data_IF_285404893372
#
_entry.id   IF_285404893372
#
_cell.length_a   1.000
_cell.length_b   1.000
_cell.length_c   1.000
_cell.angle_alpha   90.00
_cell.angle_beta   90.00
_cell.angle_gamma   90.00
#
_symmetry.space_group_name_H-M   'P 1'
#
loop_
_entity.id
_entity.type
_entity.pdbx_description
1 polymer ?
#
# COMPACT_ATOMS: atom_id res chain seq x y z
N UNK A 1 -40.41 16.02 34.09
CA UNK A 1 -40.09 14.82 32.99
C UNK A 1 -38.82 15.22 32.07
N UNK A 2 -37.94 14.48 32.17
CA UNK A 2 -36.56 14.88 31.69
C UNK A 2 -36.67 14.56 29.93
N UNK A 3 -35.22 15.24 29.40
CA UNK A 3 -34.81 15.29 28.49
C UNK A 3 -34.94 14.38 27.05
N UNK A 4 -35.91 14.60 26.40
CA UNK A 4 -35.18 14.21 24.84
C UNK A 4 -33.93 14.77 24.24
N UNK A 5 -32.97 14.41 24.51
CA UNK A 5 -31.49 15.08 23.77
C UNK A 5 -31.86 14.81 22.36
N UNK A 6 -32.44 15.41 21.25
CA UNK A 6 -32.52 14.72 19.86
C UNK A 6 -30.78 15.12 19.59
N UNK A 7 -30.68 13.90 19.25
CA UNK A 7 -29.29 13.41 18.65
C UNK A 7 -29.57 13.62 17.34
N UNK A 8 -28.87 14.36 16.27
CA UNK A 8 -29.07 14.52 14.86
C UNK A 8 -28.73 12.88 14.40
N UNK A 9 -29.29 12.12 13.89
CA UNK A 9 -28.67 11.04 13.37
C UNK A 9 -28.00 10.97 11.94
N UNK A 10 -27.56 12.40 10.87
CA UNK A 10 -27.11 12.07 10.28
C UNK A 10 -25.60 12.99 10.25
N UNK A 11 -24.63 12.07 10.93
CA UNK A 11 -23.21 12.52 10.65
C UNK A 11 -23.51 11.36 9.48
N UNK A 12 -22.62 11.73 8.33
CA UNK A 12 -22.06 10.87 7.57
C UNK A 12 -21.01 10.07 8.20
N UNK A 13 -21.44 8.57 8.58
CA UNK A 13 -20.40 7.43 9.02
C UNK A 13 -19.16 8.08 8.23
N UNK A 14 -18.18 8.29 9.05
CA UNK A 14 -16.87 8.67 8.19
C UNK A 14 -17.05 6.68 7.56
N UNK A 15 -15.99 6.63 6.54
CA UNK A 15 -15.91 5.29 5.85
C UNK A 15 -15.42 4.78 6.87
N UNK A 16 -16.16 3.98 7.51
CA UNK A 16 -15.20 2.79 8.61
C UNK A 16 -13.70 2.62 8.33
N UNK A 17 -12.89 2.86 9.53
CA UNK A 17 -11.60 2.83 9.20
C UNK A 17 -10.79 1.32 8.97
N UNK A 18 -10.73 0.97 7.44
CA UNK A 18 -10.38 -0.79 7.12
C UNK A 18 -10.10 -0.85 8.23
N UNK A 19 -10.38 -1.72 8.76
CA UNK A 19 -9.84 -2.50 9.77
C UNK A 19 -8.60 -2.57 10.10
N UNK A 20 -8.04 -1.83 11.19
CA UNK A 20 -6.59 -1.54 11.59
C UNK A 20 -6.06 -2.92 11.89
N UNK A 21 -4.68 -3.00 11.44
CA UNK A 21 -3.54 -4.23 11.75
C UNK A 21 -2.66 -3.75 12.17
N UNK A 22 -1.92 -4.91 12.69
CA UNK A 22 -0.18 -5.13 12.77
C UNK A 22 0.35 -5.45 12.12
N UNK A 23 1.35 -4.84 10.91
CA UNK A 23 1.52 -5.60 10.21
C UNK A 23 3.70 -5.05 10.14
N UNK A 24 4.18 -6.74 10.26
CA UNK A 24 5.55 -6.74 10.85
C UNK A 24 5.77 -7.71 9.17
N UNK A 25 6.87 -7.21 8.85
CA UNK A 25 7.31 -7.41 7.68
C UNK A 25 8.74 -7.30 7.59
N UNK A 26 10.09 -7.96 7.21
CA UNK A 26 11.43 -7.82 6.93
C UNK A 26 11.57 -8.55 6.28
N UNK A 27 12.27 -7.93 4.56
CA UNK A 27 12.55 -9.10 3.39
C UNK A 27 12.23 -8.56 2.11
N UNK A 28 12.18 -9.26 0.92
CA UNK A 28 11.92 -7.77 -0.52
C UNK A 28 10.63 -7.59 -1.04
N UNK A 29 11.00 -6.29 -1.20
CA UNK A 29 9.48 -6.12 -1.74
C UNK A 29 8.21 -6.98 -2.30
N UNK A 30 8.69 -7.39 -3.43
CA UNK A 30 8.41 -8.49 -3.91
C UNK A 30 7.55 -9.16 -2.72
N UNK A 31 8.16 -9.81 -1.96
CA UNK A 31 7.62 -10.60 -0.91
C UNK A 31 6.54 -9.60 0.28
N UNK A 32 6.90 -8.60 -0.02
CA UNK A 32 5.24 -7.84 1.21
C UNK A 32 4.41 -7.69 0.41
N UNK A 33 4.24 -7.55 -0.88
CA UNK A 33 2.92 -7.59 -1.45
C UNK A 33 1.62 -9.02 -0.80
N UNK A 34 2.50 -10.11 -0.86
CA UNK A 34 1.76 -11.47 -0.72
C UNK A 34 1.66 -11.55 1.04
N UNK A 35 2.26 -10.95 1.90
CA UNK A 35 2.36 -10.62 2.92
C UNK A 35 1.06 -9.63 3.31
N UNK A 36 1.17 -8.81 2.86
CA UNK A 36 0.04 -7.92 2.98
C UNK A 36 -0.90 -8.57 2.62
N UNK A 37 -1.03 -8.91 1.69
CA UNK A 37 -2.59 -9.94 1.55
C UNK A 37 -2.99 -10.58 2.51
N UNK A 38 -2.48 -11.09 3.31
CA UNK A 38 -2.60 -12.11 4.12
C UNK A 38 -3.41 -11.37 5.72
N UNK A 39 -2.91 -9.78 6.01
CA UNK A 39 -3.54 -9.45 7.02
C UNK A 39 -4.75 -8.52 6.30
N UNK A 40 -4.49 -8.58 5.04
CA UNK A 40 -5.89 -7.54 3.67
C UNK A 40 -6.20 -8.46 3.33
N UNK A 41 -6.95 -9.67 3.42
CA UNK A 41 -7.80 -10.33 1.91
C UNK A 41 -8.66 -9.61 1.07
N UNK A 42 -9.00 -8.19 1.13
CA UNK A 42 -9.01 -7.51 0.58
C UNK A 42 -8.79 -6.98 -0.75
N UNK A 43 -7.30 -6.88 -0.92
CA UNK A 43 -6.76 -6.84 -1.83
C UNK A 43 -6.31 -8.05 -2.76
N UNK A 44 -6.22 -7.33 -3.89
CA UNK A 44 -6.24 -8.30 -5.10
C UNK A 44 -4.26 -8.07 -5.75
N UNK A 45 -3.01 -8.66 -5.50
CA UNK A 45 -1.74 -8.73 -5.48
C UNK A 45 -1.75 -8.84 -7.04
N UNK A 46 -1.71 -7.96 -7.38
CA UNK A 46 -1.02 -7.62 -9.53
C UNK A 46 0.10 -8.54 -9.81
N UNK A 47 1.06 -9.33 -10.82
CA UNK A 47 1.89 -9.11 -11.05
C UNK A 47 2.90 -7.41 -10.88
N UNK A 48 4.48 -7.85 -10.59
CA UNK A 48 4.71 -6.14 -10.46
C UNK A 48 5.47 -5.97 -12.39
N UNK A 49 5.25 -4.32 -12.50
CA UNK A 49 5.53 -4.40 -14.01
C UNK A 49 7.11 -3.21 -13.45
N UNK A 50 7.90 -4.08 -14.76
CA UNK A 50 9.26 -3.53 -14.46
C UNK A 50 10.09 -4.84 -14.07
N UNK A 51 11.75 -4.56 -14.35
CA UNK A 51 12.53 -5.55 -13.95
C UNK A 51 12.45 -5.26 -13.06
N UNK A 52 12.19 -6.91 -12.04
CA UNK A 52 12.18 -6.86 -10.88
C UNK A 52 13.62 -7.19 -10.41
N UNK A 53 14.01 -5.93 -8.87
CA UNK A 53 15.14 -5.79 -8.50
C UNK A 53 15.38 -6.26 -7.10
N UNK A 54 15.79 -6.87 -6.38
CA UNK A 54 16.03 -7.25 -4.61
C UNK A 54 16.02 -5.78 -4.24
N UNK A 55 14.95 -5.98 -3.59
CA UNK A 55 14.67 -4.36 -2.64
C UNK A 55 14.62 -4.58 -1.67
N UNK A 56 15.13 -4.55 -0.43
CA UNK A 56 14.98 -5.06 1.29
C UNK A 56 14.57 -4.03 1.73
N UNK A 57 13.22 -4.43 2.03
CA UNK A 57 11.92 -3.44 2.83
C UNK A 57 11.87 -4.01 4.30
N UNK A 58 11.83 -2.82 5.35
CA UNK A 58 11.68 -3.65 6.75
C UNK A 58 9.87 -2.73 6.95
N UNK A 59 8.83 -2.82 7.21
CA UNK A 59 7.65 -2.24 7.31
C UNK A 59 7.56 -2.90 8.34
N UNK A 60 7.05 -2.15 9.75
CA UNK A 60 6.71 -2.27 10.93
C UNK A 60 5.56 -0.85 11.46
N UNK A 61 4.19 -1.83 10.93
CA UNK A 61 3.33 -0.93 11.29
C UNK A 61 2.64 -1.47 12.31
N UNK A 62 1.58 -0.99 13.33
CA UNK A 62 1.02 -0.82 14.54
C UNK A 62 -0.35 -0.42 14.33
N UNK A 63 -1.12 -1.31 14.39
CA UNK A 63 -2.51 -0.60 14.28
C UNK A 63 -2.74 0.31 12.83
N UNK A 64 -2.19 0.33 11.59
CA UNK A 64 -2.52 0.33 10.63
C UNK A 64 -3.00 0.25 9.75
N UNK A 65 -3.76 0.95 9.11
CA UNK A 65 -4.50 0.54 7.91
C UNK A 65 -3.87 0.11 6.71
N UNK A 66 -4.25 -0.17 5.57
CA UNK A 66 -3.77 -1.14 3.90
C UNK A 66 -3.11 0.19 3.64
N UNK A 67 -4.26 1.44 3.53
CA UNK A 67 -3.22 2.68 2.91
C UNK A 67 -1.79 2.59 3.73
N UNK A 68 -1.53 2.94 5.08
CA UNK A 68 -0.69 3.30 5.50
C UNK A 68 0.22 2.15 5.29
N UNK A 69 0.25 0.89 5.19
CA UNK A 69 0.96 -0.09 5.15
C UNK A 69 1.54 -0.02 3.21
N UNK A 70 0.46 0.01 2.37
CA UNK A 70 1.37 0.69 1.19
C UNK A 70 2.01 1.70 0.98
N UNK A 71 1.52 2.58 1.43
CA UNK A 71 2.30 4.07 1.89
C UNK A 71 3.90 3.97 2.18
N UNK A 72 4.15 3.35 3.29
CA UNK A 72 5.30 3.13 3.94
C UNK A 72 6.00 1.82 2.95
N UNK A 73 5.69 1.08 2.15
CA UNK A 73 6.11 0.38 1.32
C UNK A 73 6.53 1.09 0.10
N UNK A 74 5.83 1.92 -0.34
CA UNK A 74 5.96 3.08 -1.34
C UNK A 74 6.99 3.69 -1.10
N UNK A 75 7.20 4.67 0.22
CA UNK A 75 8.38 5.34 0.19
C UNK A 75 9.63 4.27 0.96
N UNK A 76 9.30 3.36 1.32
CA UNK A 76 10.84 2.28 1.40
C UNK A 76 11.49 1.99 0.15
N UNK A 77 10.25 2.50 -0.85
CA UNK A 77 10.80 2.19 -2.91
C UNK A 77 11.27 2.95 -3.13
N UNK A 78 11.19 3.97 -2.71
CA UNK A 78 12.04 5.38 -3.35
C UNK A 78 11.88 5.24 -4.61
N UNK A 79 12.77 5.74 -5.35
CA UNK A 79 13.69 5.97 -6.81
C UNK A 79 13.29 4.46 -7.14
N UNK A 80 13.55 3.32 -6.30
CA UNK A 80 13.61 2.00 -7.53
C UNK A 80 12.36 1.12 -7.77
N UNK A 81 11.12 1.50 -6.88
CA UNK A 81 9.77 0.77 -6.79
C UNK A 81 8.54 1.87 -6.22
N UNK A 82 7.73 1.79 -7.31
CA UNK A 82 6.44 2.31 -6.75
C UNK A 82 5.36 1.48 -6.18
N UNK A 83 4.93 1.67 -5.17
CA UNK A 83 3.90 0.54 -4.66
C UNK A 83 2.37 1.26 -4.99
N UNK A 84 1.69 0.82 -6.43
CA UNK A 84 0.49 1.33 -6.83
C UNK A 84 -0.60 1.04 -6.33
N UNK A 85 -1.33 1.28 -5.65
CA UNK A 85 -2.83 1.10 -4.98
C UNK A 85 -4.03 1.51 -6.03
N UNK A 86 -4.55 0.54 -6.90
CA UNK A 86 -6.07 1.16 -8.06
C UNK A 86 -7.31 0.80 -7.12
N UNK A 87 -7.92 1.63 -6.81
CA UNK A 87 -9.10 1.35 -6.23
C UNK A 87 -9.99 1.60 -7.31
N UNK A 88 -10.21 1.47 -8.24
CA UNK A 88 -11.03 1.56 -9.48
C UNK A 88 -12.45 1.11 -9.02
N UNK A 89 -13.83 1.79 -8.37
CA UNK A 89 -15.04 1.61 -8.41
C UNK A 89 -15.64 0.70 -9.17
N UNK A 90 -15.08 0.41 -10.42
CA UNK A 90 -15.95 0.34 -11.31
C UNK A 90 -15.30 -1.38 -12.48
N UNK A 91 -14.06 -1.41 -11.42
CA UNK A 91 -14.00 -3.17 -11.49
C UNK A 91 -13.51 -4.28 -10.34
N UNK A 92 -14.35 -3.66 -9.09
CA UNK A 92 -14.36 -4.63 -8.04
C UNK A 92 -13.67 -5.58 -7.27
N UNK A 93 -12.18 -4.30 -7.48
CA UNK A 93 -11.39 -4.95 -6.14
C UNK A 93 -10.23 -3.88 -6.11
N UNK A 94 -9.69 -3.85 -4.60
CA UNK A 94 -8.62 -3.01 -4.55
C UNK A 94 -6.98 -4.11 -5.18
N UNK A 95 -6.88 -3.58 -6.53
CA UNK A 95 -5.95 -4.09 -6.90
C UNK A 95 -4.51 -3.24 -6.19
N UNK A 96 -3.33 -4.13 -6.03
CA UNK A 96 -2.06 -3.41 -5.49
C UNK A 96 -1.04 -4.16 -6.53
N UNK A 97 -0.31 -3.32 -7.19
CA UNK A 97 1.18 -3.93 -7.52
C UNK A 97 2.34 -3.02 -7.31
N UNK A 98 3.46 -3.72 -7.62
CA UNK A 98 4.86 -2.56 -7.38
C UNK A 98 5.06 -2.24 -8.75
N UNK A 99 5.58 -1.44 -9.26
CA UNK A 99 5.84 -0.75 -10.35
C UNK A 99 7.71 -0.77 -9.74
N UNK A 100 8.37 -1.08 -10.65
CA UNK A 100 9.81 -0.56 -10.26
C UNK A 100 10.34 0.52 -11.63
N UNK A 101 10.85 1.26 -11.24
CA UNK A 101 11.38 2.25 -11.86
C UNK A 101 12.52 1.22 -12.62
N UNK A 102 13.23 1.80 -13.76
CA UNK A 102 14.15 1.02 -14.33
C UNK A 102 15.30 1.85 -13.69
N UNK A 103 16.28 1.26 -13.58
CA UNK A 103 17.37 1.94 -13.01
C UNK A 103 17.89 2.86 -13.87
N UNK A 104 18.20 4.08 -13.49
CA UNK A 104 18.89 5.50 -14.26
C UNK A 104 20.01 4.22 -14.66
N UNK A 105 20.53 3.41 -15.34
CA UNK A 105 21.61 3.56 -16.14
C UNK A 105 22.14 5.00 -16.05
N UNK A 106 23.07 5.61 -15.17
CA UNK A 106 23.85 6.73 -15.44
C UNK A 106 24.63 6.07 -16.23
N UNK A 107 24.39 6.09 -17.98
CA UNK A 107 24.71 6.30 -19.27
C UNK A 107 25.92 7.92 -18.74
N UNK A 108 26.77 7.88 -18.38
CA UNK A 108 27.96 8.88 -18.33
C UNK A 108 28.22 8.43 -20.04
N UNK A 109 27.78 9.44 -20.98
CA UNK A 109 28.31 9.44 -21.69
C UNK A 109 29.95 10.17 -21.56
N UNK A 110 30.89 9.16 -21.49
CA UNK A 110 32.01 9.52 -21.51
C UNK A 110 32.77 10.35 -23.15
N UNK A 111 32.83 11.60 -22.60
CA UNK A 111 33.26 12.76 -23.20
C UNK A 111 34.77 11.88 -23.43
N UNK A 112 34.86 11.28 -25.31
CA UNK A 112 36.15 11.40 -25.97
C UNK A 112 36.14 12.08 -26.98
#
# INVERSE_FOLDING_TARGET
MPEGDYRPINRPAAPAPQGVFDFHYEGDILGALPALKRVAPQINVMPTLGKPSPLPVRVNLRGATLEDALRALGEQGGDVADVVLNTTRHQGGNHVFVRFRAPIETTTPGTN
#
